data_IF_819390892964
#
_entry.id   IF_819390892964
#
_cell.length_a   1.000
_cell.length_b   1.000
_cell.length_c   1.000
_cell.angle_alpha   90.00
_cell.angle_beta   90.00
_cell.angle_gamma   90.00
#
_symmetry.space_group_name_H-M   'P 1'
#
loop_
_entity.id
_entity.type
_entity.pdbx_description
1 polymer ?
#
# COMPACT_ATOMS: atom_id res chain seq x y z
N UNK A 1 17.64 -54.43 47.50
CA UNK A 1 17.97 -55.72 47.08
C UNK A 1 18.70 -55.23 45.73
N UNK A 2 19.62 -55.59 45.45
CA UNK A 2 20.46 -55.90 44.09
C UNK A 2 19.85 -55.81 42.64
N UNK A 3 20.76 -54.69 42.23
CA UNK A 3 22.06 -55.55 41.36
C UNK A 3 21.67 -55.83 39.47
N UNK A 4 22.30 -55.13 38.87
CA UNK A 4 23.44 -54.63 38.33
C UNK A 4 23.51 -54.32 36.83
N UNK A 5 23.82 -53.60 36.10
CA UNK A 5 23.66 -53.17 34.47
C UNK A 5 24.93 -54.11 34.21
N UNK A 6 25.13 -54.51 32.78
CA UNK A 6 25.32 -55.46 31.70
C UNK A 6 26.46 -54.49 30.89
N UNK A 7 27.90 -54.45 31.15
CA UNK A 7 29.10 -54.43 30.97
C UNK A 7 29.59 -55.20 29.81
N UNK A 8 30.21 -55.15 28.42
CA UNK A 8 31.11 -55.95 28.08
C UNK A 8 31.95 -55.49 27.66
N UNK A 9 33.29 -55.14 28.03
CA UNK A 9 34.81 -55.17 28.10
C UNK A 9 34.93 -55.61 26.98
N UNK A 10 36.75 -55.79 26.15
CA UNK A 10 37.85 -56.05 26.62
C UNK A 10 38.43 -55.41 25.27
N UNK A 11 39.95 -55.43 26.06
CA UNK A 11 41.28 -55.45 25.29
C UNK A 11 41.90 -53.92 24.40
N UNK A 12 42.81 -53.18 24.42
CA UNK A 12 43.80 -52.67 24.52
C UNK A 12 45.15 -53.57 23.74
N UNK A 13 45.80 -52.84 23.23
CA UNK A 13 47.18 -53.20 22.89
C UNK A 13 47.98 -52.29 22.69
N UNK A 14 49.06 -51.84 23.00
CA UNK A 14 50.48 -51.42 23.35
C UNK A 14 50.94 -49.89 22.89
N UNK A 15 51.82 -49.45 24.15
CA UNK A 15 52.58 -48.37 24.01
C UNK A 15 53.97 -48.46 23.10
N UNK A 16 54.10 -47.24 22.39
CA UNK A 16 55.31 -46.95 22.03
C UNK A 16 55.80 -45.35 22.42
N UNK A 17 56.86 -45.24 23.16
CA UNK A 17 56.90 -43.98 23.89
C UNK A 17 58.42 -43.72 23.14
N UNK A 18 58.80 -42.31 21.90
CA UNK A 18 59.90 -41.98 22.24
C UNK A 18 59.48 -40.71 21.45
N UNK A 19 60.09 -39.77 22.33
CA UNK A 19 60.95 -38.65 22.17
C UNK A 19 60.13 -36.98 20.97
N UNK A 20 60.06 -35.80 22.38
CA UNK A 20 59.82 -34.86 21.82
C UNK A 20 60.63 -34.24 20.70
N UNK A 21 59.86 -33.41 20.20
CA UNK A 21 60.29 -32.21 19.06
C UNK A 21 59.29 -31.03 19.32
N UNK A 22 59.99 -29.78 19.84
CA UNK A 22 59.28 -29.05 19.97
C UNK A 22 58.75 -28.26 18.68
N UNK A 23 57.60 -27.96 18.24
CA UNK A 23 56.91 -27.07 17.18
C UNK A 23 55.70 -26.50 17.25
N UNK A 24 55.68 -25.41 18.34
CA UNK A 24 54.45 -24.24 18.31
C UNK A 24 54.79 -23.66 17.19
N UNK A 25 53.84 -24.04 16.15
CA UNK A 25 53.52 -23.38 14.95
C UNK A 25 52.13 -23.08 14.93
N UNK A 26 52.05 -21.32 15.69
CA UNK A 26 50.88 -20.63 15.59
C UNK A 26 49.69 -21.41 14.36
N UNK A 27 48.58 -21.49 15.43
CA UNK A 27 47.18 -21.78 15.21
C UNK A 27 46.86 -20.40 15.12
N UNK A 28 47.30 -19.51 14.20
CA UNK A 28 46.82 -17.94 13.74
C UNK A 28 45.03 -17.66 14.47
N UNK A 29 44.31 -17.31 14.90
CA UNK A 29 43.48 -16.82 15.05
C UNK A 29 42.46 -16.29 13.88
N UNK A 30 41.80 -17.75 13.25
CA UNK A 30 41.26 -16.88 12.28
C UNK A 30 40.01 -16.22 12.78
N UNK A 31 40.19 -15.09 12.05
CA UNK A 31 39.10 -13.97 12.55
C UNK A 31 37.64 -14.32 11.79
N UNK A 32 36.41 -13.90 12.40
CA UNK A 32 35.11 -14.36 11.97
C UNK A 32 35.70 -13.53 10.54
N UNK A 33 34.86 -14.59 9.55
CA UNK A 33 35.31 -13.62 8.27
C UNK A 33 34.42 -12.59 7.90
N UNK A 34 33.14 -12.54 8.13
CA UNK A 34 32.23 -11.23 8.72
C UNK A 34 32.41 -10.35 9.08
N UNK A 35 33.71 -9.95 10.22
CA UNK A 35 34.47 -9.34 10.78
C UNK A 35 35.66 -8.59 10.60
N UNK A 36 35.85 -8.39 9.03
CA UNK A 36 36.77 -8.19 8.45
C UNK A 36 36.38 -6.65 7.51
N UNK A 37 36.88 -5.59 8.12
CA UNK A 37 36.83 -4.41 7.55
C UNK A 37 36.97 -4.48 6.25
N UNK A 38 36.16 -4.04 4.85
CA UNK A 38 35.75 -3.84 4.04
C UNK A 38 37.72 -2.65 3.40
N UNK A 39 37.94 -3.08 2.07
CA UNK A 39 39.09 -2.44 1.91
C UNK A 39 38.24 -1.18 0.93
N UNK A 40 39.08 -0.49 0.63
CA UNK A 40 38.70 0.54 0.11
C UNK A 40 38.82 0.38 -1.54
N UNK A 41 37.58 0.17 -2.19
CA UNK A 41 37.73 0.15 -3.49
C UNK A 41 37.48 0.78 -4.55
N UNK A 42 38.39 1.98 -4.07
CA UNK A 42 37.98 3.19 -4.51
C UNK A 42 38.87 2.81 -5.67
N UNK A 43 39.44 2.33 -6.44
CA UNK A 43 40.37 1.89 -7.62
C UNK A 43 40.11 0.95 -8.86
N UNK A 44 38.74 0.17 -7.72
CA UNK A 44 38.20 -0.77 -8.68
C UNK A 44 37.07 -0.40 -9.60
N UNK A 45 36.37 0.60 -9.16
CA UNK A 45 35.08 1.06 -9.93
C UNK A 45 35.29 2.20 -10.01
N UNK A 46 34.51 2.22 -11.42
CA UNK A 46 33.97 3.53 -12.02
C UNK A 46 32.86 3.66 -12.02
N UNK A 47 32.35 5.28 -12.52
CA UNK A 47 30.84 5.47 -12.38
C UNK A 47 30.57 7.02 -13.52
N UNK A 48 29.42 6.71 -13.95
CA UNK A 48 28.91 7.21 -14.87
C UNK A 48 28.55 8.88 -14.58
N UNK A 49 28.83 9.52 -13.03
CA UNK A 49 28.08 10.67 -12.91
C UNK A 49 29.72 11.17 -12.69
N UNK A 50 29.69 12.89 -12.51
CA UNK A 50 30.44 13.74 -12.22
C UNK A 50 31.56 13.33 -10.82
N UNK A 51 33.15 13.48 -11.60
CA UNK A 51 33.86 13.32 -10.04
C UNK A 51 34.38 14.76 -9.77
N UNK A 52 34.39 15.80 -10.59
CA UNK A 52 34.81 16.76 -10.18
C UNK A 52 33.59 17.64 -9.27
N UNK A 53 34.18 19.04 -8.40
CA UNK A 53 33.61 19.75 -7.88
C UNK A 53 32.26 20.38 -8.44
N UNK A 54 31.25 20.78 -8.22
CA UNK A 54 30.23 21.67 -8.42
C UNK A 54 29.63 21.19 -9.99
N UNK A 55 30.45 20.20 -10.56
CA UNK A 55 29.07 19.57 -11.76
C UNK A 55 28.10 18.56 -11.14
N UNK A 56 26.94 18.74 -12.01
CA UNK A 56 26.06 17.92 -11.64
C UNK A 56 25.78 16.52 -12.60
N UNK A 57 25.37 15.64 -12.00
CA UNK A 57 24.48 14.37 -12.80
C UNK A 57 23.17 14.81 -13.98
N UNK A 58 23.51 14.22 -15.10
CA UNK A 58 22.17 14.25 -15.54
C UNK A 58 21.31 13.47 -14.82
N UNK A 59 20.12 13.72 -14.33
CA UNK A 59 18.86 12.76 -14.10
C UNK A 59 17.94 11.95 -14.88
N UNK A 60 18.39 12.35 -16.11
CA UNK A 60 17.66 11.95 -17.20
C UNK A 60 18.59 10.54 -17.83
N UNK A 61 19.80 10.53 -17.08
CA UNK A 61 20.58 9.43 -17.56
C UNK A 61 20.93 8.33 -16.44
N UNK A 62 20.79 7.31 -16.87
CA UNK A 62 20.74 6.07 -15.59
C UNK A 62 22.00 6.27 -14.80
N UNK A 63 21.88 6.08 -13.98
CA UNK A 63 23.06 5.87 -13.18
C UNK A 63 23.95 4.33 -13.65
N UNK A 64 25.06 4.52 -14.25
CA UNK A 64 26.26 3.64 -14.09
C UNK A 64 27.01 3.48 -12.94
N UNK A 65 27.35 2.10 -12.80
CA UNK A 65 28.81 1.72 -12.09
C UNK A 65 29.22 0.36 -12.33
N UNK A 66 30.41 0.51 -12.93
CA UNK A 66 31.20 -0.72 -13.66
C UNK A 66 32.53 -1.05 -12.74
N UNK A 67 33.03 -2.32 -12.60
CA UNK A 67 33.97 -3.23 -12.07
C UNK A 67 35.28 -2.76 -12.91
N UNK A 68 36.40 -2.32 -12.82
CA UNK A 68 37.58 -2.23 -13.66
C UNK A 68 37.67 -3.28 -13.92
N UNK A 69 38.28 -3.83 -14.96
CA UNK A 69 38.88 -5.33 -15.90
C UNK A 69 39.72 -6.24 -15.04
N UNK A 70 39.23 -6.89 -14.38
CA UNK A 70 40.69 -7.54 -13.65
C UNK A 70 41.13 -7.59 -11.88
N UNK A 71 40.18 -6.94 -11.34
CA UNK A 71 40.89 -6.37 -10.18
C UNK A 71 39.26 -6.61 -9.03
N UNK A 72 38.58 -7.06 -9.61
CA UNK A 72 37.49 -7.77 -8.50
C UNK A 72 35.83 -7.83 -9.25
N UNK A 73 34.62 -7.86 -8.86
CA UNK A 73 33.20 -7.58 -8.88
C UNK A 73 33.17 -6.64 -7.67
N UNK A 74 31.50 -6.50 -8.49
CA UNK A 74 30.08 -5.43 -7.63
C UNK A 74 29.65 -7.14 -7.06
N UNK A 75 29.41 -6.81 -5.47
CA UNK A 75 28.31 -8.04 -5.18
C UNK A 75 27.28 -6.98 -4.85
N UNK A 76 27.11 -5.78 -3.97
CA UNK A 76 26.20 -5.07 -4.11
C UNK A 76 25.81 -3.70 -4.61
N UNK A 77 25.00 -2.99 -5.00
CA UNK A 77 24.98 -1.85 -5.07
C UNK A 77 23.17 -0.67 -4.30
N UNK A 78 23.77 -0.51 -3.48
CA UNK A 78 22.35 0.43 -2.79
C UNK A 78 22.93 2.20 -3.06
N UNK A 79 21.51 2.71 -3.57
CA UNK A 79 21.89 4.03 -4.06
C UNK A 79 20.21 4.55 -3.49
N UNK A 80 20.79 5.65 -2.79
CA UNK A 80 19.63 6.40 -1.92
C UNK A 80 19.94 8.03 -2.60
N UNK A 81 18.66 8.76 -2.48
CA UNK A 81 18.60 10.22 -2.30
C UNK A 81 18.31 10.20 -0.56
N UNK A 82 18.37 12.12 -0.60
CA UNK A 82 18.30 12.77 0.80
C UNK A 82 16.79 12.51 1.31
N UNK A 83 15.71 11.57 0.29
CA UNK A 83 14.79 11.59 1.26
C UNK A 83 14.14 10.43 2.12
N UNK A 84 15.38 9.43 1.60
CA UNK A 84 15.29 8.28 1.71
C UNK A 84 15.33 7.05 0.87
N UNK A 85 14.59 8.00 -0.10
CA UNK A 85 14.20 6.78 -1.57
C UNK A 85 15.47 6.21 -2.10
N UNK A 86 15.64 4.78 -2.51
CA UNK A 86 16.03 4.35 -2.75
C UNK A 86 15.93 3.83 -4.95
N UNK A 87 16.97 3.84 -5.13
CA UNK A 87 17.19 3.78 -6.48
C UNK A 87 17.14 2.56 -6.73
N UNK A 88 15.83 1.98 -7.57
CA UNK A 88 15.53 0.72 -8.12
C UNK A 88 16.84 0.43 -9.06
N UNK A 89 17.71 -0.76 -9.31
CA UNK A 89 19.13 -1.14 -10.50
C UNK A 89 19.12 -2.18 -10.57
N UNK A 90 19.76 -3.10 -11.82
CA UNK A 90 20.21 -4.50 -12.31
C UNK A 90 21.65 -4.11 -11.99
N UNK A 91 22.02 -6.01 -11.21
CA UNK A 91 23.20 -5.91 -11.43
C UNK A 91 23.49 -7.13 -12.51
N UNK A 92 24.59 -7.31 -13.66
CA UNK A 92 24.65 -7.90 -14.00
C UNK A 92 25.00 -9.07 -13.43
N UNK A 93 25.51 -10.55 -14.25
CA UNK A 93 25.27 -11.24 -13.35
C UNK A 93 27.16 -12.05 -12.99
N UNK A 94 27.73 -11.84 -14.00
CA UNK A 94 29.10 -11.68 -13.47
C UNK A 94 29.37 -10.55 -12.62
N UNK A 95 28.92 -9.46 -11.97
CA UNK A 95 29.16 -8.51 -11.19
C UNK A 95 29.95 -7.43 -11.93
N UNK A 96 29.96 -7.33 -13.27
CA UNK A 96 30.93 -6.15 -14.07
C UNK A 96 30.39 -5.22 -14.07
N UNK A 97 29.12 -4.70 -13.75
CA UNK A 97 28.49 -3.71 -14.21
C UNK A 97 27.11 -3.52 -13.55
N UNK A 98 26.26 -2.59 -12.59
CA UNK A 98 25.50 -2.06 -12.27
C UNK A 98 24.78 -1.01 -12.82
N UNK A 99 23.37 -0.83 -13.11
CA UNK A 99 22.82 0.07 -13.67
C UNK A 99 21.44 0.42 -13.17
N UNK A 100 20.87 1.59 -12.75
CA UNK A 100 20.05 2.42 -12.40
C UNK A 100 18.78 2.01 -13.53
N UNK A 101 17.30 1.10 -12.38
CA UNK A 101 16.06 0.94 -13.70
C UNK A 101 15.05 2.10 -13.56
N UNK A 102 15.46 2.68 -12.59
CA UNK A 102 14.11 3.67 -11.95
C UNK A 102 14.70 5.05 -12.15
N UNK A 103 14.51 5.97 -12.84
CA UNK A 103 14.73 7.35 -13.16
C UNK A 103 15.33 8.28 -11.63
N UNK A 104 16.31 8.98 -12.15
CA UNK A 104 16.94 9.49 -10.73
C UNK A 104 16.32 10.84 -10.79
N UNK A 105 16.17 11.21 -9.46
CA UNK A 105 15.59 12.48 -8.95
C UNK A 105 16.18 13.57 -9.34
N UNK A 106 15.85 14.80 -10.24
CA UNK A 106 16.37 15.58 -10.00
C UNK A 106 16.74 16.76 -8.78
N UNK A 107 17.40 17.69 -9.25
CA UNK A 107 17.65 18.79 -8.03
C UNK A 107 18.16 17.52 -6.37
N UNK A 108 18.80 16.63 -6.20
CA UNK A 108 18.85 15.36 -5.41
C UNK A 108 20.13 15.19 -5.08
N UNK A 109 21.02 15.42 -3.65
CA UNK A 109 21.86 14.35 -3.23
C UNK A 109 21.48 12.86 -3.43
N UNK A 110 22.89 12.19 -3.69
CA UNK A 110 22.85 10.60 -3.55
C UNK A 110 23.83 10.30 -2.97
N UNK A 111 23.53 9.39 -1.99
CA UNK A 111 24.89 8.11 -1.73
C UNK A 111 23.98 6.82 -2.36
N UNK A 112 25.25 6.44 -2.77
CA UNK A 112 25.92 5.22 -3.27
C UNK A 112 26.70 4.37 -2.85
N UNK A 113 26.73 3.51 -1.83
CA UNK A 113 27.12 2.27 -1.39
C UNK A 113 27.53 1.37 -2.23
N UNK A 114 28.57 0.73 -2.64
CA UNK A 114 28.70 -0.07 -3.95
C UNK A 114 29.82 -0.98 -2.70
N UNK A 115 29.63 -2.34 -2.71
CA UNK A 115 29.87 -3.39 -2.50
C UNK A 115 30.69 -4.53 -3.47
N UNK A 116 32.03 -4.92 -3.42
CA UNK A 116 32.92 -5.59 -4.34
C UNK A 116 33.43 -6.66 -3.38
N UNK A 117 33.93 -7.70 -4.40
CA UNK A 117 34.63 -8.95 -3.63
C UNK A 117 36.01 -8.86 -5.01
N UNK A 118 37.14 -8.77 -4.23
CA UNK A 118 38.33 -8.95 -4.89
C UNK A 118 38.49 -10.32 -5.19
N UNK A 119 39.78 -10.87 -6.40
CA UNK A 119 40.39 -12.15 -6.89
C UNK A 119 40.29 -13.41 -5.37
N UNK A 120 40.23 -12.75 -4.37
CA UNK A 120 40.71 -13.40 -3.11
C UNK A 120 39.59 -13.34 -2.63
N UNK A 121 38.65 -13.24 -2.73
CA UNK A 121 37.14 -13.09 -1.66
C UNK A 121 37.26 -12.45 -0.54
N UNK A 122 38.16 -11.28 -0.58
CA UNK A 122 37.83 -10.46 0.20
C UNK A 122 36.56 -9.14 0.29
N UNK A 123 36.45 -8.52 0.96
CA UNK A 123 35.19 -7.86 0.77
C UNK A 123 35.53 -6.32 0.76
N UNK A 124 35.45 -5.58 -0.25
CA UNK A 124 35.71 -4.30 -0.59
C UNK A 124 34.50 -3.23 -0.59
N UNK A 125 34.68 -2.06 -0.24
CA UNK A 125 33.17 -1.03 0.14
C UNK A 125 33.98 0.00 -1.03
N UNK A 126 33.31 1.30 -1.81
CA UNK A 126 33.28 2.24 -2.20
C UNK A 126 31.77 3.31 -1.75
N UNK A 127 32.05 4.39 -1.55
CA UNK A 127 30.81 4.93 -1.05
C UNK A 127 31.07 6.23 -2.06
N UNK A 128 29.67 6.69 -3.22
CA UNK A 128 30.13 7.45 -3.76
C UNK A 128 29.02 8.32 -3.46
N UNK A 129 29.29 9.63 -3.65
CA UNK A 129 28.07 10.98 -3.84
C UNK A 129 27.97 11.83 -4.88
N UNK A 130 27.33 12.30 -5.19
CA UNK A 130 26.85 13.35 -6.42
C UNK A 130 25.69 14.11 -6.38
N UNK A 131 25.25 14.92 -7.08
CA UNK A 131 23.86 15.57 -6.66
C UNK A 131 23.69 15.61 -8.54
N UNK A 132 22.67 15.56 -8.67
CA UNK A 132 21.53 15.75 -10.14
C UNK A 132 21.13 17.25 -10.59
N UNK A 133 20.98 17.32 -11.57
CA UNK A 133 20.91 18.77 -12.07
C UNK A 133 19.55 18.96 -11.73
N UNK A 134 18.94 20.42 -12.44
CA UNK A 134 17.26 20.55 -12.24
C UNK A 134 16.65 19.94 -13.49
N UNK A 135 14.97 19.71 -12.93
CA UNK A 135 14.87 19.12 -14.48
C UNK A 135 14.56 20.20 -15.43
N UNK A 136 14.35 19.01 -16.61
CA UNK A 136 14.65 20.14 -17.82
C UNK A 136 12.88 21.09 -18.14
N UNK A 137 12.16 20.41 -17.54
CA UNK A 137 11.05 20.63 -17.72
C UNK A 137 10.12 21.53 -16.55
N UNK A 138 9.34 22.24 -17.22
CA UNK A 138 8.71 23.21 -15.47
C UNK A 138 7.70 22.67 -15.36
N UNK A 139 7.11 21.89 -15.98
CA UNK A 139 5.69 20.83 -15.86
C UNK A 139 5.72 20.48 -14.63
N UNK A 140 4.70 19.99 -13.89
CA UNK A 140 4.75 19.50 -12.07
C UNK A 140 3.68 18.57 -12.24
N UNK A 141 3.63 17.16 -12.08
CA UNK A 141 2.33 16.46 -11.77
C UNK A 141 2.70 16.48 -9.90
N UNK A 142 1.23 17.09 -9.59
CA UNK A 142 1.48 17.16 -7.86
C UNK A 142 -0.22 15.96 -7.64
N UNK A 143 0.03 15.28 -6.65
CA UNK A 143 -0.41 14.30 -5.74
C UNK A 143 -0.99 14.96 -4.66
N UNK A 144 -2.54 14.58 -4.40
CA UNK A 144 -3.17 15.08 -3.15
C UNK A 144 -3.72 14.16 -2.90
N UNK A 145 -3.29 13.32 -1.85
CA UNK A 145 -3.80 12.39 -1.21
C UNK A 145 -5.09 12.51 -0.30
N UNK A 146 -6.21 11.77 -0.03
CA UNK A 146 -7.31 11.53 0.32
C UNK A 146 -7.29 10.03 1.19
N UNK A 147 -8.58 10.02 2.57
CA UNK A 147 -8.93 11.22 2.83
C UNK A 147 -8.34 12.46 3.57
N UNK A 148 -9.13 13.36 4.41
CA UNK A 148 -8.11 14.10 5.22
C UNK A 148 -7.50 13.47 6.52
N UNK A 149 -6.85 14.12 6.78
CA UNK A 149 -6.11 13.50 8.36
C UNK A 149 -7.74 13.34 9.42
N UNK A 150 -7.74 12.06 10.01
CA UNK A 150 -8.79 12.01 10.86
C UNK A 150 -8.85 10.59 11.30
N UNK A 151 -9.73 9.92 12.12
CA UNK A 151 -10.03 8.36 12.33
C UNK A 151 -10.77 7.81 11.52
N UNK A 152 -11.14 7.18 10.63
CA UNK A 152 -12.03 6.37 10.09
C UNK A 152 -12.63 4.91 10.38
N UNK A 153 -13.33 4.74 9.38
CA UNK A 153 -13.53 3.16 9.44
C UNK A 153 -12.43 2.08 9.02
N UNK A 154 -12.28 1.25 9.50
CA UNK A 154 -11.81 0.19 8.53
C UNK A 154 -11.67 -0.23 7.06
N UNK A 155 -12.71 0.14 6.60
CA UNK A 155 -13.28 0.34 5.03
C UNK A 155 -12.14 1.32 4.17
N UNK A 156 -12.09 2.36 4.80
CA UNK A 156 -11.98 3.54 4.21
C UNK A 156 -10.23 3.04 2.91
N UNK A 157 -10.84 3.38 1.71
CA UNK A 157 -9.54 3.38 1.04
C UNK A 157 -8.57 4.65 1.05
N UNK A 158 -7.51 4.65 0.93
CA UNK A 158 -6.35 6.09 0.59
C UNK A 158 -6.30 6.35 -1.11
N UNK A 159 -6.69 7.59 -1.18
CA UNK A 159 -7.30 8.10 -2.84
C UNK A 159 -5.64 8.86 -2.64
N UNK A 160 -5.32 8.79 -4.06
CA UNK A 160 -4.00 9.96 -4.83
C UNK A 160 -4.23 10.01 -6.05
N UNK A 161 -4.79 11.35 -6.03
CA UNK A 161 -5.63 12.27 -7.03
C UNK A 161 -4.34 13.06 -8.12
N UNK A 162 -4.59 12.70 -8.76
CA UNK A 162 -3.46 13.39 -10.00
C UNK A 162 -4.21 15.07 -10.26
N UNK A 163 -2.96 15.86 -10.45
CA UNK A 163 -3.61 16.78 -11.27
C UNK A 163 -3.71 17.26 -13.21
N UNK A 164 -2.51 15.73 -13.33
CA UNK A 164 -2.45 15.41 -14.47
C UNK A 164 -3.15 14.22 -15.33
N UNK A 165 -3.62 13.76 -16.43
CA UNK A 165 -3.65 12.63 -16.79
C UNK A 165 -2.46 11.53 -17.21
N UNK A 166 -2.15 10.45 -16.29
CA UNK A 166 -1.32 9.62 -17.18
C UNK A 166 -2.11 8.47 -17.57
N UNK A 167 -1.94 8.23 -19.04
CA UNK A 167 -2.11 7.35 -20.09
C UNK A 167 -1.36 6.11 -19.88
N UNK A 168 -0.12 6.59 -20.12
CA UNK A 168 1.08 5.56 -20.61
C UNK A 168 1.30 4.32 -19.60
N UNK A 169 1.13 3.43 -19.35
CA UNK A 169 1.59 2.34 -18.39
C UNK A 169 2.98 2.44 -17.81
N UNK A 170 4.24 2.67 -18.36
CA UNK A 170 5.10 3.00 -18.20
C UNK A 170 5.23 4.21 -17.01
N UNK A 171 4.84 5.03 -17.48
CA UNK A 171 4.63 6.67 -16.98
C UNK A 171 3.53 6.25 -15.80
N UNK A 172 2.69 5.32 -15.18
CA UNK A 172 1.72 4.94 -14.20
C UNK A 172 2.61 4.25 -13.28
N UNK A 173 3.24 3.21 -14.05
CA UNK A 173 4.97 2.19 -12.61
C UNK A 173 5.89 2.74 -12.02
N UNK A 174 6.14 4.34 -12.90
CA UNK A 174 6.98 5.55 -12.13
C UNK A 174 6.33 6.35 -10.83
N UNK A 175 4.66 6.50 -11.67
CA UNK A 175 4.25 7.43 -10.37
C UNK A 175 3.90 6.30 -8.92
N UNK A 176 3.23 4.80 -9.40
CA UNK A 176 2.59 4.64 -8.23
C UNK A 176 3.86 3.77 -7.65
N UNK A 177 5.10 3.14 -8.15
CA UNK A 177 6.35 3.29 -7.59
C UNK A 177 6.57 4.33 -6.28
N UNK A 178 6.64 5.29 -6.77
CA UNK A 178 6.86 6.39 -5.85
C UNK A 178 5.80 6.89 -4.71
N UNK A 179 4.52 6.15 -5.00
CA UNK A 179 3.30 6.55 -3.78
C UNK A 179 3.95 5.25 -2.54
N UNK A 180 4.21 5.52 -1.51
CA UNK A 180 4.36 4.49 -0.27
C UNK A 180 3.20 4.75 1.06
N UNK A 181 2.60 4.05 1.10
CA UNK A 181 1.59 3.48 2.25
C UNK A 181 2.33 2.46 2.87
N UNK A 182 2.33 3.03 4.29
CA UNK A 182 3.00 1.63 5.79
C UNK A 182 1.84 1.82 6.39
N UNK A 183 1.76 1.03 7.65
CA UNK A 183 0.70 0.64 8.14
C UNK A 183 1.44 -0.22 9.53
N UNK A 184 0.56 0.49 10.31
CA UNK A 184 1.38 -0.20 12.15
C UNK A 184 -0.62 -0.67 12.70
N UNK A 185 -0.59 -2.23 13.22
CA UNK A 185 -0.10 -3.10 12.47
C UNK A 185 0.29 -3.17 11.04
N UNK A 186 1.24 -3.62 10.70
CA UNK A 186 2.04 -4.13 9.33
C UNK A 186 0.73 -4.72 8.54
N UNK A 187 0.28 -4.03 7.14
CA UNK A 187 -0.45 -4.59 6.32
C UNK A 187 -0.22 -4.50 4.66
N UNK A 188 -0.01 -5.39 3.81
CA UNK A 188 0.41 -5.35 2.80
C UNK A 188 -0.99 -5.02 2.15
N UNK A 189 -0.92 -4.01 1.33
CA UNK A 189 -2.07 -3.68 -0.12
C UNK A 189 -1.26 -2.83 -1.34
N UNK A 190 -2.46 -2.52 -2.12
CA UNK A 190 -2.05 -2.50 -3.54
C UNK A 190 -2.51 -1.53 -3.96
N UNK A 191 -1.47 -0.71 -4.46
CA UNK A 191 -2.34 0.72 -5.66
C UNK A 191 -3.24 0.10 -6.91
N UNK A 192 -4.22 1.08 -7.11
CA UNK A 192 -5.27 0.21 -8.15
C UNK A 192 -5.91 1.47 -8.98
N UNK A 193 -5.26 1.92 -10.38
CA UNK A 193 -5.26 2.86 -11.12
C UNK A 193 -6.87 2.79 -11.46
N UNK A 194 -7.87 3.83 -10.43
CA UNK A 194 -9.61 4.00 -10.96
C UNK A 194 -9.54 4.40 -12.43
N UNK A 195 -8.83 5.71 -12.86
CA UNK A 195 -8.78 6.50 -13.96
C UNK A 195 -7.51 6.72 -14.66
N UNK A 196 -7.38 8.00 -15.39
CA UNK A 196 -6.02 8.68 -15.96
C UNK A 196 -5.51 9.17 -14.63
N UNK A 197 -6.30 9.49 -13.63
CA UNK A 197 -5.92 10.94 -12.55
C UNK A 197 -6.28 10.40 -11.54
N UNK A 198 -6.92 9.07 -11.16
CA UNK A 198 -6.75 8.58 -9.74
C UNK A 198 -6.58 7.19 -9.49
N UNK A 199 -5.95 7.24 -8.50
CA UNK A 199 -5.58 5.77 -8.11
C UNK A 199 -5.90 5.59 -6.13
N UNK A 200 -6.66 4.78 -6.53
CA UNK A 200 -6.89 3.61 -4.52
C UNK A 200 -5.76 2.78 -4.24
N UNK A 201 -5.73 2.31 -2.78
CA UNK A 201 -5.42 1.63 -2.54
C UNK A 201 -5.57 1.28 -1.23
N UNK A 202 -5.72 -0.16 -1.10
CA UNK A 202 -6.32 -0.76 0.26
C UNK A 202 -5.45 -2.27 0.01
N UNK A 203 -5.61 -2.95 1.06
CA UNK A 203 -5.07 -4.00 2.03
C UNK A 203 -6.35 -4.89 1.14
N UNK A 204 -5.59 -6.00 1.10
CA UNK A 204 -6.66 -7.56 0.97
C UNK A 204 -8.10 -7.55 1.20
N UNK A 205 -7.79 -7.12 3.04
CA UNK A 205 -8.77 -7.26 4.16
C UNK A 205 -8.21 -6.03 4.58
N UNK A 206 -9.78 -5.56 4.89
CA UNK A 206 -9.98 -4.28 6.04
C UNK A 206 -8.80 -3.49 6.58
N UNK A 207 -8.56 -3.22 6.70
CA UNK A 207 -7.51 -2.30 7.48
C UNK A 207 -7.39 -3.00 9.06
N UNK A 208 -6.68 -3.05 10.08
CA UNK A 208 -6.70 -3.09 11.30
C UNK A 208 -7.29 -2.10 11.53
N UNK A 209 -8.13 -2.68 13.26
CA UNK A 209 -8.95 -1.78 14.03
C UNK A 209 -7.68 -0.78 14.62
N UNK A 210 -8.12 0.10 14.81
CA UNK A 210 -6.74 0.89 15.69
C UNK A 210 -5.91 0.94 15.02
N UNK A 211 -5.32 0.94 13.69
CA UNK A 211 -4.12 1.19 13.17
C UNK A 211 -3.75 2.76 12.74
N UNK A 212 -2.74 3.02 12.58
CA UNK A 212 -2.04 4.19 11.53
C UNK A 212 -1.74 3.75 10.68
N UNK A 213 -2.02 4.43 9.43
CA UNK A 213 -1.58 4.57 8.31
C UNK A 213 -0.91 6.07 7.65
N UNK A 214 0.40 5.71 6.82
CA UNK A 214 0.66 6.80 6.48
C UNK A 214 0.99 6.82 5.33
N UNK A 215 0.39 7.46 4.62
CA UNK A 215 1.26 7.73 2.97
C UNK A 215 2.11 9.07 2.69
N UNK A 216 2.75 8.81 1.67
CA UNK A 216 3.76 9.51 1.14
C UNK A 216 4.06 9.49 -0.21
N UNK A 217 4.58 10.61 -0.82
CA UNK A 217 4.82 10.64 -2.42
C UNK A 217 6.61 10.68 -2.20
N UNK A 218 6.98 9.82 -3.05
CA UNK A 218 8.66 10.24 -3.53
C UNK A 218 8.67 10.64 -4.70
N UNK A 219 7.82 11.37 -5.28
CA UNK A 219 7.73 11.71 -7.15
C UNK A 219 8.87 12.95 -6.94
N UNK A 220 9.24 13.90 -5.58
CA UNK A 220 9.73 15.01 -5.80
C UNK A 220 11.11 14.60 -7.16
N UNK A 221 10.84 16.18 -7.93
CA UNK A 221 11.63 15.69 -8.89
C UNK A 221 12.35 14.42 -10.08
N UNK A 222 11.14 13.38 -9.26
CA UNK A 222 11.28 11.81 -10.32
C UNK A 222 10.97 12.83 -11.95
N UNK A 223 11.78 11.83 -12.82
CA UNK A 223 10.76 12.20 -14.15
C UNK A 223 9.72 11.25 -14.51
N UNK A 224 8.72 11.54 -14.68
CA UNK A 224 7.67 10.74 -15.18
C UNK A 224 7.71 10.56 -16.81
N UNK A 225 7.57 11.33 -17.35
CA UNK A 225 7.87 11.83 -19.06
C UNK A 225 8.67 12.56 -19.54
N UNK A 226 8.78 12.80 -20.62
CA UNK A 226 9.68 13.98 -21.58
C UNK A 226 9.35 15.32 -20.80
N UNK A 227 8.23 15.79 -20.45
CA UNK A 227 7.85 16.83 -19.70
C UNK A 227 7.59 17.25 -18.87
N UNK A 228 6.93 16.21 -18.24
CA UNK A 228 6.16 15.63 -16.57
C UNK A 228 6.97 15.33 -15.79
N UNK A 229 7.66 16.26 -14.55
CA UNK A 229 8.24 15.92 -13.23
C UNK A 229 7.10 15.59 -12.08
N UNK A 230 7.96 14.48 -11.16
CA UNK A 230 6.63 14.67 -9.87
C UNK A 230 7.34 16.21 -9.46
N UNK A 231 6.46 16.48 -8.37
CA UNK A 231 6.72 17.85 -6.97
C UNK A 231 6.55 16.88 -5.80
N UNK A 232 7.02 17.88 -4.77
CA UNK A 232 6.55 17.46 -3.44
C UNK A 232 5.21 17.19 -3.33
N UNK A 233 4.25 16.71 -2.19
CA UNK A 233 3.38 15.91 -1.82
C UNK A 233 2.84 16.33 -0.76
N UNK A 234 2.02 16.71 0.11
CA UNK A 234 1.93 16.78 1.51
C UNK A 234 1.57 15.49 2.03
N UNK A 235 2.11 14.61 2.66
CA UNK A 235 1.57 13.26 3.51
C UNK A 235 0.79 13.32 3.91
N UNK A 236 0.24 11.92 4.25
CA UNK A 236 -1.08 12.06 4.86
C UNK A 236 -0.70 10.99 5.82
N UNK A 237 -1.31 11.27 7.51
CA UNK A 237 -1.54 10.17 8.44
C UNK A 237 -3.15 10.25 8.91
N UNK A 238 -3.75 8.91 8.75
CA UNK A 238 -5.02 8.42 9.15
C UNK A 238 -4.62 7.23 9.93
N UNK A 239 -6.06 7.53 11.05
CA UNK A 239 -6.48 6.35 11.57
C UNK A 239 -7.35 5.93 11.92
N UNK A 240 -7.73 4.12 12.14
CA UNK A 240 -8.69 3.50 11.80
C UNK A 240 -9.26 2.89 13.49
N UNK A 241 -10.84 2.99 13.47
CA UNK A 241 -11.52 3.29 14.51
C UNK A 241 -11.58 1.59 14.70
N UNK A 242 -12.69 1.18 16.04
CA UNK A 242 -13.13 -0.04 16.09
C UNK A 242 -13.78 -0.36 14.50
N UNK A 243 -14.14 -1.61 13.81
CA UNK A 243 -14.72 -2.29 12.65
C UNK A 243 -16.11 -2.20 13.06
N UNK A 244 -16.86 -1.37 12.19
CA UNK A 244 -18.45 -1.51 12.16
C UNK A 244 -18.63 -1.60 10.81
N UNK A 245 -19.39 -2.85 10.82
CA UNK A 245 -19.97 -2.94 9.64
C UNK A 245 -21.81 -3.32 9.82
N UNK A 246 -22.38 -2.86 8.81
CA UNK A 246 -23.82 -3.08 8.68
C UNK A 246 -24.73 -3.46 7.70
N UNK A 247 -24.80 -4.68 7.94
CA UNK A 247 -25.31 -5.69 6.72
C UNK A 247 -27.32 -5.24 6.83
N UNK A 248 -27.53 -4.82 5.64
CA UNK A 248 -29.00 -5.06 5.23
C UNK A 248 -28.88 -5.89 4.42
N UNK A 249 -30.03 -7.04 5.01
CA UNK A 249 -30.89 -7.91 4.07
C UNK A 249 -31.96 -7.31 3.39
N UNK A 250 -32.58 -7.16 2.20
CA UNK A 250 -33.80 -6.29 1.54
C UNK A 250 -34.58 -7.46 1.36
N UNK A 251 -34.74 -8.48 1.74
CA UNK A 251 -35.34 -9.26 1.61
C UNK A 251 -36.13 -9.77 2.52
N UNK A 252 -34.95 -9.74 4.05
CA UNK A 252 -36.04 -9.57 5.34
C UNK A 252 -36.41 -8.80 5.96
N UNK A 253 -35.58 -7.39 5.08
CA UNK A 253 -36.25 -6.01 5.67
C UNK A 253 -35.17 -5.74 6.88
N UNK A 254 -34.30 -6.14 7.51
CA UNK A 254 -33.39 -5.99 8.85
C UNK A 254 -32.08 -5.39 7.97
N UNK A 255 -31.86 -5.06 9.16
CA UNK A 255 -30.14 -4.23 8.83
C UNK A 255 -29.38 -4.90 10.23
N UNK A 256 -28.82 -5.89 10.43
CA UNK A 256 -27.96 -6.44 11.43
C UNK A 256 -26.48 -5.19 11.82
N UNK A 257 -26.22 -4.82 12.44
CA UNK A 257 -25.17 -4.00 13.32
C UNK A 257 -24.33 -4.07 14.21
N UNK A 258 -22.90 -5.22 13.45
CA UNK A 258 -21.54 -5.58 14.07
C UNK A 258 -20.84 -4.50 14.14
N UNK A 259 -20.01 -4.62 15.50
CA UNK A 259 -18.81 -4.44 15.96
C UNK A 259 -17.60 -5.15 15.89
N UNK A 260 -16.71 -5.17 15.61
CA UNK A 260 -15.32 -6.32 15.89
C UNK A 260 -16.35 -7.55 15.20
N UNK A 261 -17.07 -7.62 14.74
CA UNK A 261 -17.33 -9.18 14.54
C UNK A 261 -18.36 -9.29 15.42
N UNK A 262 -19.27 -8.40 16.84
CA UNK A 262 -20.01 -8.88 17.79
C UNK A 262 -21.50 -7.93 16.99
N UNK A 263 -22.41 -8.75 16.71
CA UNK A 263 -23.70 -8.07 16.66
C UNK A 263 -24.17 -7.47 17.86
N UNK A 264 -24.43 -5.70 17.75
CA UNK A 264 -24.59 -4.87 19.03
C UNK A 264 -26.32 -4.09 18.81
N UNK A 265 -26.68 -4.35 17.26
CA UNK A 265 -28.20 -4.23 17.00
C UNK A 265 -29.04 -4.92 15.89
N UNK A 266 -30.12 -5.10 15.83
CA UNK A 266 -30.56 -5.13 14.77
C UNK A 266 -32.07 -4.13 14.69
N UNK A 267 -31.61 -3.68 13.15
CA UNK A 267 -32.61 -2.58 12.89
C UNK A 267 -34.10 -3.09 11.79
N UNK A 268 -35.00 -3.17 12.17
CA UNK A 268 -36.35 -3.14 10.93
C UNK A 268 -35.90 -1.60 10.04
N UNK A 269 -35.96 -2.18 9.08
CA UNK A 269 -35.76 -1.25 7.70
C UNK A 269 -36.35 -0.98 6.44
N UNK A 270 -36.86 -0.02 6.04
CA UNK A 270 -37.28 -0.21 4.00
C UNK A 270 -35.73 0.00 3.10
N UNK A 271 -35.99 -0.47 2.30
CA UNK A 271 -35.32 -0.53 1.16
C UNK A 271 -35.73 0.08 -0.29
N UNK A 272 -35.25 0.24 -1.41
CA UNK A 272 -35.76 0.54 -2.64
C UNK A 272 -36.52 -0.45 -2.93
N UNK A 273 -38.14 0.06 -3.37
CA UNK A 273 -39.10 -0.41 -4.04
C UNK A 273 -38.46 -0.98 -5.60
N UNK A 274 -39.73 -1.95 -6.30
CA UNK A 274 -39.11 -1.76 -7.61
C UNK A 274 -39.18 -0.93 -9.03
N UNK A 275 -38.19 -0.87 -9.53
CA UNK A 275 -38.03 0.47 -10.21
C UNK A 275 -36.83 1.27 -9.21
N UNK A 276 -36.66 1.54 -8.50
CA UNK A 276 -35.79 1.78 -7.56
C UNK A 276 -34.94 1.18 -6.21
N UNK A 277 -34.51 0.10 -6.90
CA UNK A 277 -33.94 -1.48 -6.03
C UNK A 277 -32.99 -0.88 -5.44
N UNK A 278 -32.68 -0.90 -4.25
CA UNK A 278 -31.47 -0.50 -3.31
C UNK A 278 -29.95 -1.51 -4.12
N UNK A 279 -28.96 -0.69 -4.50
CA UNK A 279 -27.76 -1.50 -4.92
C UNK A 279 -26.99 -2.45 -3.73
N UNK A 280 -26.92 -3.77 -4.30
CA UNK A 280 -26.41 -4.91 -3.55
C UNK A 280 -24.90 -4.41 -3.38
N UNK A 281 -24.10 -5.06 -2.33
CA UNK A 281 -22.99 -5.38 -2.27
C UNK A 281 -22.40 -4.06 -1.08
N UNK A 282 -21.05 -4.07 -0.83
CA UNK A 282 -20.32 -3.26 0.31
C UNK A 282 -20.14 -1.67 -0.16
N UNK A 283 -20.54 -0.72 0.48
CA UNK A 283 -20.45 0.58 0.27
C UNK A 283 -19.97 1.19 1.42
N UNK A 284 -18.58 2.28 1.12
CA UNK A 284 -17.87 2.57 2.64
C UNK A 284 -18.94 4.00 2.78
N UNK A 285 -19.24 4.18 3.94
CA UNK A 285 -19.51 5.48 4.29
C UNK A 285 -18.75 6.71 3.92
N UNK A 286 -19.45 7.71 3.40
CA UNK A 286 -18.93 8.91 2.81
C UNK A 286 -18.72 10.55 3.27
N UNK A 287 -19.93 10.20 4.37
CA UNK A 287 -20.39 11.25 4.97
C UNK A 287 -21.39 11.09 5.66
N UNK A 288 -21.30 12.40 6.90
CA UNK A 288 -22.55 12.27 7.65
C UNK A 288 -23.03 13.55 8.35
N UNK A 289 -24.51 13.73 7.49
CA UNK A 289 -24.65 15.06 7.62
C UNK A 289 -26.79 14.95 9.04
N UNK A 290 -26.35 15.30 10.21
CA UNK A 290 -27.30 15.92 10.43
C UNK A 290 -29.20 15.96 9.95
N UNK A 291 -28.84 16.65 8.67
CA UNK A 291 -30.09 17.42 7.92
C UNK A 291 -29.78 17.22 6.69
N UNK A 292 -30.60 16.60 5.73
CA UNK A 292 -29.80 16.91 3.89
C UNK A 292 -31.05 17.11 3.43
N UNK A 293 -31.84 18.07 2.88
CA UNK A 293 -32.87 17.93 1.96
C UNK A 293 -32.97 17.01 0.54
N UNK A 294 -33.24 16.13 1.09
CA UNK A 294 -33.14 15.34 -0.45
C UNK A 294 -34.08 15.39 -1.28
N UNK A 295 -33.70 15.85 -2.78
CA UNK A 295 -34.93 15.85 -3.79
C UNK A 295 -34.48 14.85 -5.21
N UNK A 296 -35.50 14.26 -5.59
CA UNK A 296 -35.70 13.20 -6.56
C UNK A 296 -34.89 13.75 -7.74
N UNK A 297 -35.11 14.77 -7.95
CA UNK A 297 -34.91 15.76 -9.24
C UNK A 297 -33.29 15.92 -9.37
N UNK A 298 -32.51 15.73 -7.91
CA UNK A 298 -31.13 16.23 -8.12
C UNK A 298 -30.71 14.49 -8.35
N UNK A 299 -31.33 13.12 -8.45
CA UNK A 299 -30.74 12.10 -8.99
C UNK A 299 -31.47 11.58 -9.80
N UNK A 300 -32.04 12.38 -10.91
CA UNK A 300 -32.26 12.09 -12.20
C UNK A 300 -34.00 11.97 -11.94
N UNK A 301 -34.80 11.85 -11.12
CA UNK A 301 -36.21 11.71 -10.97
C UNK A 301 -36.78 12.97 -11.30
N UNK A 302 -37.53 12.72 -12.17
CA UNK A 302 -38.76 13.73 -12.82
C UNK A 302 -39.46 14.94 -12.07
N UNK A 303 -39.23 16.16 -11.89
CA UNK A 303 -40.59 16.79 -11.91
C UNK A 303 -41.57 16.71 -11.91
N UNK A 304 -42.78 16.28 -10.85
CA UNK A 304 -43.95 16.18 -10.96
C UNK A 304 -44.34 14.73 -11.68
N UNK A 305 -43.77 13.88 -11.60
CA UNK A 305 -43.82 12.68 -11.40
C UNK A 305 -44.59 11.79 -10.23
N UNK A 306 -45.17 10.43 -10.55
CA UNK A 306 -45.45 9.71 -9.21
C UNK A 306 -44.59 9.56 -8.23
N UNK A 307 -43.21 9.70 -8.53
CA UNK A 307 -42.11 9.05 -7.53
C UNK A 307 -41.41 10.22 -7.05
N UNK A 308 -41.95 11.35 -7.86
CA UNK A 308 -41.01 12.90 -7.54
C UNK A 308 -41.27 13.04 -5.66
N UNK A 309 -40.08 13.36 -5.27
CA UNK A 309 -39.62 13.93 -3.68
C UNK A 309 -38.90 15.17 -3.55
N UNK A 310 -39.60 15.63 -2.13
CA UNK A 310 -38.50 17.09 -1.87
C UNK A 310 -38.91 16.75 -0.21
N UNK A 311 -37.36 16.23 0.53
CA UNK A 311 -37.56 15.71 1.79
C UNK A 311 -36.66 16.03 2.75
N UNK A 312 -37.30 16.65 4.21
CA UNK A 312 -36.33 16.92 5.23
C UNK A 312 -36.26 15.51 5.73
N UNK A 313 -34.93 15.33 5.47
CA UNK A 313 -34.01 14.21 6.53
C UNK A 313 -33.02 14.31 7.24
N UNK A 314 -33.35 13.36 8.46
CA UNK A 314 -32.34 13.98 9.37
C UNK A 314 -31.61 12.33 9.94
N UNK A 315 -30.35 12.53 10.35
CA UNK A 315 -29.40 11.57 10.89
C UNK A 315 -28.70 10.67 9.62
N UNK A 316 -29.11 11.15 8.62
CA UNK A 316 -28.48 11.00 7.50
C UNK A 316 -26.75 10.66 6.88
N UNK A 317 -26.78 9.17 6.43
CA UNK A 317 -25.45 8.55 6.36
C UNK A 317 -25.23 8.57 5.02
N UNK A 318 -24.44 9.20 4.16
CA UNK A 318 -24.50 8.90 2.81
C UNK A 318 -22.95 7.66 2.61
N UNK A 319 -23.83 7.25 1.13
CA UNK A 319 -22.74 5.61 1.22
C UNK A 319 -22.75 5.65 0.03
N UNK A 320 -23.31 6.32 -1.30
CA UNK A 320 -23.48 6.54 -2.64
C UNK A 320 -23.12 8.14 -2.93
N UNK A 321 -22.13 8.46 -3.97
CA UNK A 321 -22.58 9.90 -4.58
C UNK A 321 -23.63 9.73 -5.39
N UNK A 322 -24.59 8.92 -5.97
CA UNK A 322 -25.65 8.64 -6.79
C UNK A 322 -26.73 9.10 -5.64
N UNK A 323 -26.36 9.23 -4.57
CA UNK A 323 -27.74 9.56 -3.38
C UNK A 323 -28.38 8.49 -2.91
N UNK A 324 -27.92 7.44 -2.49
CA UNK A 324 -27.84 6.26 -1.61
C UNK A 324 -27.99 6.76 0.06
N UNK A 325 -28.66 6.72 1.29
CA UNK A 325 -28.15 6.70 2.56
C UNK A 325 -28.55 6.23 3.43
N UNK A 326 -28.54 5.88 4.40
CA UNK A 326 -29.04 5.20 5.69
C UNK A 326 -29.46 6.55 6.70
N UNK A 327 -30.96 6.63 6.59
CA UNK A 327 -31.51 7.78 7.36
C UNK A 327 -33.00 7.28 8.14
N UNK A 328 -32.76 8.24 9.05
CA UNK A 328 -34.53 8.75 9.26
C UNK A 328 -35.57 8.68 8.70
N UNK A 329 -36.78 7.59 8.55
CA UNK A 329 -37.82 7.67 7.58
C UNK A 329 -39.23 7.66 8.51
N UNK A 330 -39.52 8.70 9.73
CA UNK A 330 -40.55 8.46 10.25
C UNK A 330 -42.18 8.04 9.54
N UNK A 331 -41.90 8.75 8.25
CA UNK A 331 -42.86 8.50 7.12
C UNK A 331 -42.99 7.08 6.86
N UNK A 332 -42.25 6.02 6.95
CA UNK A 332 -42.26 4.43 6.45
C UNK A 332 -42.29 3.63 7.56
N UNK A 333 -42.21 4.18 8.68
CA UNK A 333 -42.13 3.32 10.29
C UNK A 333 -43.27 2.20 9.80
N UNK A 334 -44.38 2.01 9.17
CA UNK A 334 -45.44 1.01 9.04
C UNK A 334 -44.93 -0.65 8.02
N UNK A 335 -43.92 0.45 7.02
CA UNK A 335 -43.04 -0.48 6.32
C UNK A 335 -41.93 -1.08 6.91
N UNK A 336 -41.43 -0.27 7.47
CA UNK A 336 -39.70 -1.11 8.40
C UNK A 336 -39.93 -2.17 8.80
N UNK A 337 -39.15 -3.38 7.99
CA UNK A 337 -39.28 -4.52 8.97
C UNK A 337 -40.52 -5.59 7.92
N UNK A 338 -40.94 -4.91 7.25
CA UNK A 338 -42.20 -5.70 5.92
C UNK A 338 -41.95 -5.19 4.59
N UNK A 339 -41.57 -3.95 4.17
CA UNK A 339 -41.68 -4.12 3.16
C UNK A 339 -40.80 -2.82 2.69
N UNK A 340 -40.70 -2.88 0.92
CA UNK A 340 -39.45 -2.07 0.79
C UNK A 340 -40.46 -0.73 -0.19
N UNK A 341 -40.06 0.28 0.72
CA UNK A 341 -41.32 1.69 -0.30
C UNK A 341 -40.08 2.61 -0.71
N UNK A 342 -39.16 2.90 -0.48
CA UNK A 342 -38.25 3.96 -0.87
C UNK A 342 -37.80 4.17 -2.09
N UNK A 343 -36.80 5.05 -2.48
CA UNK A 343 -36.28 5.09 -3.83
C UNK A 343 -34.82 4.75 -4.20
N UNK A 344 -34.79 3.81 -2.91
CA UNK A 344 -33.02 3.46 -2.92
C UNK A 344 -32.65 3.38 -1.61
N UNK A 345 -32.75 4.53 -0.82
CA UNK A 345 -32.30 4.79 0.64
C UNK A 345 -32.64 3.62 1.88
N UNK A 346 -31.84 3.50 2.51
CA UNK A 346 -32.23 2.73 3.72
C UNK A 346 -32.75 3.75 4.85
N UNK A 347 -34.09 3.21 4.91
CA UNK A 347 -34.73 3.88 5.99
C UNK A 347 -35.15 3.56 7.03
N UNK A 348 -35.40 3.78 8.29
CA UNK A 348 -35.49 3.22 9.21
C UNK A 348 -36.32 4.45 10.56
N UNK A 349 -36.57 4.48 11.73
CA UNK A 349 -37.20 4.74 12.74
C UNK A 349 -35.88 5.76 13.21
N UNK A 350 -36.76 7.05 13.26
CA UNK A 350 -36.29 7.93 13.80
C UNK A 350 -34.82 8.07 14.67
N UNK A 351 -35.05 7.11 15.92
CA UNK A 351 -34.31 6.33 16.94
C UNK A 351 -33.53 5.89 16.77
N UNK A 352 -33.53 5.04 15.93
CA UNK A 352 -32.55 3.59 14.98
C UNK A 352 -31.54 4.58 14.26
N UNK A 353 -31.94 5.05 13.50
CA UNK A 353 -31.23 6.45 12.60
C UNK A 353 -29.90 7.28 13.34
N UNK A 354 -30.74 7.95 14.28
CA UNK A 354 -29.90 8.58 15.51
C UNK A 354 -29.01 7.60 16.07
N UNK A 355 -29.23 6.35 16.70
CA UNK A 355 -28.35 5.39 17.14
C UNK A 355 -26.90 5.08 15.96
N UNK A 356 -27.89 4.75 14.56
CA UNK A 356 -26.95 4.70 13.99
C UNK A 356 -25.72 5.70 13.43
N UNK A 357 -26.79 6.82 13.06
CA UNK A 357 -25.88 8.24 12.86
C UNK A 357 -24.70 8.14 14.06
N UNK A 358 -25.10 7.90 15.49
CA UNK A 358 -23.96 8.05 16.80
C UNK A 358 -23.18 7.07 16.60
N UNK A 359 -23.33 5.39 15.94
CA UNK A 359 -22.97 4.59 15.83
C UNK A 359 -21.35 4.55 14.93
N UNK A 360 -21.73 4.93 13.93
CA UNK A 360 -21.11 4.88 12.53
C UNK A 360 -19.72 6.37 12.28
N UNK A 361 -18.90 6.08 11.58
CA UNK A 361 -18.23 6.82 11.03
C UNK A 361 -17.65 6.94 10.02
N UNK A 362 -17.35 7.90 8.89
CA UNK A 362 -16.90 7.69 7.56
C UNK A 362 -15.59 7.13 7.42
N UNK A 363 -15.80 5.66 6.44
CA UNK A 363 -14.59 4.65 6.44
C UNK A 363 -15.52 3.12 6.94
N UNK A 364 -16.45 3.57 7.60
CA UNK A 364 -17.25 2.26 8.00
C UNK A 364 -18.08 1.81 6.78
N UNK A 365 -18.73 0.36 7.07
CA UNK A 365 -18.92 -0.49 6.21
C UNK A 365 -20.83 -0.98 6.10
N UNK A 366 -21.27 -0.63 4.81
CA UNK A 366 -22.55 -0.89 5.08
C UNK A 366 -22.93 -1.69 3.71
N UNK A 367 -23.24 -2.85 3.64
CA UNK A 367 -23.31 -3.64 2.79
C UNK A 367 -24.83 -4.02 2.26
N UNK A 368 -25.13 -4.03 1.50
CA UNK A 368 -26.17 -4.33 1.13
C UNK A 368 -26.70 -6.57 0.42
N UNK A 369 -27.58 -6.87 0.80
CA UNK A 369 -28.03 -8.34 -0.01
C UNK A 369 -29.20 -8.90 -0.31
N UNK A 370 -29.14 -9.60 -0.79
CA UNK A 370 -30.30 -10.32 -1.31
C UNK A 370 -31.92 -8.82 -2.02
N UNK A 371 -30.75 -7.92 -2.82
CA UNK A 371 -31.87 -6.98 -3.19
C UNK A 371 -32.32 -7.82 -4.47
N UNK A 372 -33.09 -6.73 -4.95
CA UNK A 372 -33.40 -7.29 -6.68
C UNK A 372 -32.53 -6.59 -7.21
N UNK A 373 -32.03 -5.30 -6.99
CA UNK A 373 -31.29 -4.15 -7.79
C UNK A 373 -29.98 -4.75 -8.13
N UNK A 374 -29.15 -4.01 -8.43
CA UNK A 374 -27.47 -3.70 -9.70
C UNK A 374 -26.94 -4.07 -8.66
N UNK A 375 -25.13 -4.21 -8.60
CA UNK A 375 -24.69 -3.88 -7.82
C UNK A 375 -23.84 -3.20 -7.81
N UNK A 376 -23.21 -2.49 -6.69
CA UNK A 376 -22.34 -1.60 -6.16
C UNK A 376 -21.50 -1.32 -6.99
N UNK A 377 -21.21 -0.41 -8.43
CA UNK A 377 -20.37 -0.02 -8.74
C UNK A 377 -19.05 -0.05 -7.58
N UNK A 378 -17.91 -0.52 -8.67
CA UNK A 378 -16.81 -0.27 -7.86
C UNK A 378 -16.01 1.28 -8.06
N UNK A 379 -16.15 1.66 -8.83
CA UNK A 379 -15.99 3.01 -8.61
C UNK A 379 -16.85 4.30 -9.18
N UNK A 380 -16.41 5.53 -9.25
CA UNK A 380 -16.84 6.63 -9.58
C UNK A 380 -18.32 7.49 -8.84
N UNK A 381 -19.29 6.12 -7.93
CA UNK A 381 -20.20 5.92 -7.50
C UNK A 381 -19.65 6.35 -5.71
N UNK A 382 -18.69 6.11 -5.21
CA UNK A 382 -18.53 6.20 -4.44
C UNK A 382 -17.08 5.00 -3.71
N UNK A 383 -16.71 4.84 -2.69
CA UNK A 383 -16.21 3.86 -2.66
C UNK A 383 -16.26 2.13 -2.22
N UNK A 384 -16.53 1.84 -3.81
CA UNK A 384 -17.44 0.33 -4.25
C UNK A 384 -15.86 -0.27 -4.14
N UNK A 385 -14.75 0.06 -3.79
CA UNK A 385 -13.61 -1.19 -4.05
C UNK A 385 -13.61 -2.30 -3.40
N UNK A 386 -13.88 -2.44 -2.37
CA UNK A 386 -14.27 -3.79 -1.91
C UNK A 386 -15.42 -4.67 -2.25
N UNK A 387 -15.96 -4.36 -3.57
CA UNK A 387 -16.97 -5.29 -4.19
C UNK A 387 -15.87 -5.66 -5.54
N UNK A 388 -14.74 -5.25 -5.31
CA UNK A 388 -13.24 -5.87 -6.64
C UNK A 388 -13.03 -7.18 -6.01
N UNK A 389 -12.40 -7.95 -6.61
CA UNK A 389 -12.31 -9.31 -5.99
C UNK A 389 -10.52 -9.04 -6.01
N UNK A 390 -9.81 -9.35 -4.90
CA UNK A 390 -8.46 -8.98 -4.88
C UNK A 390 -7.73 -9.32 -6.17
N UNK A 391 -7.67 -10.60 -6.70
CA UNK A 391 -6.71 -10.59 -7.84
C UNK A 391 -6.79 -9.69 -9.39
N UNK A 392 -8.69 -9.09 -9.35
CA UNK A 392 -8.98 -8.57 -9.92
C UNK A 392 -8.22 -6.88 -9.49
N UNK A 393 -8.77 -7.11 -8.02
CA UNK A 393 -7.82 -5.68 -7.89
C UNK A 393 -6.14 -5.61 -7.97
N UNK A 394 -5.80 -6.01 -8.19
CA UNK A 394 -4.08 -6.37 -7.88
C UNK A 394 -4.06 -5.95 -10.09
N UNK A 395 -4.91 -6.67 -10.29
CA UNK A 395 -4.66 -6.36 -11.85
C UNK A 395 -4.91 -4.35 -12.52
N UNK A 396 -5.50 -3.85 -11.74
CA UNK A 396 -5.38 -2.55 -12.09
C UNK A 396 -4.15 -1.88 -11.45
N UNK A 397 -3.38 -2.73 -10.95
CA UNK A 397 -1.95 -2.10 -10.79
C UNK A 397 -1.04 -1.80 -11.96
N UNK A 398 -0.41 -1.21 -12.01
CA UNK A 398 0.83 -0.47 -13.47
C UNK A 398 2.45 -1.54 -13.19
N UNK A 399 2.62 -2.18 -11.51
CA UNK A 399 3.86 -2.82 -11.04
C UNK A 399 3.02 -3.93 -11.17
N UNK A 400 1.68 -4.94 -11.44
CA UNK A 400 1.68 -6.05 -11.51
C UNK A 400 1.78 -6.90 -12.56
N UNK A 401 2.33 -7.68 -12.88
CA UNK A 401 3.14 -8.14 -13.74
C UNK A 401 2.79 -10.11 -13.89
N UNK A 402 1.65 -10.11 -13.33
CA UNK A 402 1.00 -11.94 -13.37
C UNK A 402 1.24 -12.77 -11.98
N UNK A 403 2.22 -12.18 -11.22
CA UNK A 403 3.02 -12.78 -10.25
C UNK A 403 2.42 -13.10 -9.43
N UNK A 404 2.27 -14.65 -8.70
CA UNK A 404 1.65 -14.77 -6.93
C UNK A 404 1.80 -14.04 -6.50
N UNK A 405 1.18 -13.91 -4.80
CA UNK A 405 1.48 -13.02 -4.39
C UNK A 405 3.13 -13.77 -3.31
N UNK A 406 3.70 -12.54 -2.94
CA UNK A 406 5.24 -12.56 -3.01
C UNK A 406 5.49 -11.91 -2.34
N UNK A 407 6.41 -11.14 -1.66
CA UNK A 407 7.06 -9.95 -1.14
C UNK A 407 7.51 -8.94 -2.02
N UNK A 408 6.95 -7.95 -2.01
CA UNK A 408 6.77 -6.91 -3.44
C UNK A 408 8.53 -6.35 -3.26
N UNK A 409 8.99 -6.11 -4.61
CA UNK A 409 10.24 -6.51 -5.17
C UNK A 409 11.27 -5.23 -4.23
N UNK A 410 10.53 -3.91 -3.59
CA UNK A 410 11.31 -3.31 -2.31
C UNK A 410 11.54 -4.05 -1.09
N UNK A 411 10.69 -4.94 -1.21
CA UNK A 411 10.77 -5.92 0.35
C UNK A 411 12.05 -6.88 0.23
N UNK A 412 11.52 -7.74 -1.27
CA UNK A 412 13.26 -8.71 -1.47
C UNK A 412 14.03 -7.83 -1.36
N UNK A 413 14.52 -6.09 -1.47
CA UNK A 413 15.37 -5.57 -0.91
C UNK A 413 15.86 -5.67 0.53
N UNK A 414 15.47 -6.33 1.29
CA UNK A 414 15.47 -6.71 2.99
C UNK A 414 15.89 -8.38 2.97
N UNK A 415 16.89 -8.56 2.11
CA UNK A 415 17.09 -9.88 2.33
C UNK A 415 18.42 -9.65 3.56
N UNK A 416 18.43 -9.36 4.49
CA UNK A 416 18.93 -9.61 5.70
C UNK A 416 19.73 -10.80 5.81
N UNK A 417 21.16 -11.20 5.44
CA UNK A 417 22.06 -12.29 5.45
C UNK A 417 21.12 -12.83 7.07
N UNK A 418 20.44 -14.04 7.27
CA UNK A 418 20.27 -14.81 8.17
C UNK A 418 21.52 -15.20 8.32
N UNK A 419 22.27 -15.07 9.60
CA UNK A 419 23.60 -15.86 10.30
C UNK A 419 22.98 -17.51 10.25
N UNK A 420 23.93 -17.91 9.49
CA UNK A 420 23.62 -19.74 9.88
C UNK A 420 24.87 -19.78 10.71
#
# INVERSE_FOLDING_TARGET
MNHTPRTRTVVSCTLLVTALGAGVTACGSDGNPLSARPYDAAGLISFNGPTEAGKRADPDKPLEVTANSGEGRITDVTAQDSTGRYVAGELAADGSRWHSTSPLAANAHYTVTVSTEDEDGAPGRKVLTFDTSKPASKKRLNVTFGPEKGTYGVGQPITAQLDHEIKDKAQRAIVERALRVESTPAVAGAWHWVDNKELHYRPKEYWPVHATIEVRSNLDGVKIGDRLWGTVSKPLTITTGDRIEAVTDAATHQMTVFKNGQEINQIPVTTGKAGFETRNGVKVVLAKQYFVRMRGTTVGIAEGSADDYDLPVYYATRVTWSGEYVHAAPWSVGSQGYANVSHGCTGMSTSNAEWFFETVREGDLVSVVNSNGDDMEPFGNGFGDWNVDWQKWREGSALFNGRPEGPAPSDALRIQPAAL
#
